data_IF_966054034055
#
_entry.id   IF_966054034055
#
_cell.length_a   1.000
_cell.length_b   1.000
_cell.length_c   1.000
_cell.angle_alpha   90.00
_cell.angle_beta   90.00
_cell.angle_gamma   90.00
#
_symmetry.space_group_name_H-M   'P 1'
#
loop_
_entity.id
_entity.type
_entity.pdbx_description
1 polymer ?
#
# COMPACT_ATOMS: atom_id res chain seq x y z
N UNK A 1 0.78 -4.28 -34.92
CA UNK A 1 -0.22 -4.69 -33.71
C UNK A 1 0.07 -4.89 -32.15
N UNK A 2 -0.10 -4.18 -31.33
CA UNK A 2 0.34 -4.47 -30.30
C UNK A 2 0.52 -4.82 -29.40
N UNK A 3 1.17 -5.84 -28.45
CA UNK A 3 0.99 -7.15 -27.97
C UNK A 3 0.52 -6.41 -26.30
N UNK A 4 -1.29 -6.45 -26.18
CA UNK A 4 -1.83 -6.72 -25.20
C UNK A 4 -1.51 -7.50 -24.71
N UNK A 5 -1.20 -7.38 -22.77
CA UNK A 5 -0.98 -8.69 -21.82
C UNK A 5 -2.34 -9.46 -21.86
N UNK A 6 -2.28 -10.80 -21.93
CA UNK A 6 -3.46 -11.57 -21.68
C UNK A 6 -3.71 -11.13 -20.45
N UNK A 7 -5.32 -11.39 -20.20
CA UNK A 7 -6.16 -11.78 -18.85
C UNK A 7 -5.32 -12.07 -17.59
N UNK A 8 -5.11 -13.53 -18.28
CA UNK A 8 -4.46 -14.04 -17.41
C UNK A 8 -2.79 -13.83 -17.24
N UNK A 9 -2.35 -13.31 -17.86
CA UNK A 9 -0.83 -12.01 -17.34
C UNK A 9 -0.98 -11.37 -16.59
N UNK A 10 -2.21 -10.15 -17.09
CA UNK A 10 -2.17 -9.47 -16.22
C UNK A 10 -2.93 -9.65 -15.02
N UNK A 11 -3.75 -10.62 -14.64
CA UNK A 11 -4.47 -10.55 -13.48
C UNK A 11 -3.75 -12.01 -12.35
N UNK A 12 -3.40 -12.95 -13.15
CA UNK A 12 -2.81 -13.81 -12.12
C UNK A 12 -1.33 -13.99 -12.19
N UNK A 13 -0.56 -13.43 -12.91
CA UNK A 13 0.99 -13.02 -12.90
C UNK A 13 0.98 -11.34 -12.70
N UNK A 14 0.87 -10.24 -13.20
CA UNK A 14 1.54 -9.04 -12.96
C UNK A 14 0.65 -8.33 -11.54
N UNK A 15 -1.36 -8.05 -11.61
CA UNK A 15 -1.79 -7.92 -10.67
C UNK A 15 -1.16 -8.57 -8.98
N UNK A 16 -1.30 -10.19 -9.28
CA UNK A 16 -0.39 -10.99 -8.19
C UNK A 16 1.05 -10.60 -7.69
N UNK A 17 1.86 -10.31 -8.51
CA UNK A 17 2.94 -9.53 -8.12
C UNK A 17 2.98 -8.21 -7.78
N UNK A 18 2.17 -7.87 -7.60
CA UNK A 18 1.61 -6.34 -7.34
C UNK A 18 1.66 -6.25 -5.40
N UNK A 19 0.80 -7.49 -5.40
CA UNK A 19 0.21 -7.53 -3.71
C UNK A 19 1.30 -8.09 -3.25
N UNK A 20 2.06 -8.89 -3.77
CA UNK A 20 2.98 -9.42 -3.08
C UNK A 20 4.24 -8.38 -2.72
N UNK A 21 4.43 -7.50 -3.76
CA UNK A 21 5.34 -6.55 -3.64
C UNK A 21 5.19 -5.81 -2.38
N UNK A 22 3.59 -5.47 -2.55
CA UNK A 22 3.23 -4.62 -1.10
C UNK A 22 3.77 -5.25 0.15
N UNK A 23 3.17 -6.42 0.25
CA UNK A 23 3.02 -7.37 1.17
C UNK A 23 4.30 -7.34 1.75
N UNK A 24 5.30 -7.40 0.94
CA UNK A 24 7.05 -7.77 1.62
C UNK A 24 7.34 -6.70 1.87
N UNK A 25 7.19 -5.71 1.15
CA UNK A 25 7.88 -3.79 1.80
C UNK A 25 7.29 -3.85 2.94
N UNK A 26 5.71 -4.31 3.39
CA UNK A 26 5.32 -3.99 4.35
C UNK A 26 5.70 -4.85 5.57
N UNK A 27 5.87 -6.23 5.05
CA UNK A 27 6.40 -7.05 6.37
C UNK A 27 7.70 -6.91 6.67
N UNK A 28 8.74 -6.17 5.87
CA UNK A 28 10.07 -5.67 6.07
C UNK A 28 10.49 -4.50 6.47
N UNK A 29 9.45 -3.45 6.75
CA UNK A 29 10.20 -2.55 6.90
C UNK A 29 10.03 -2.34 8.58
N UNK A 30 11.08 -2.05 9.23
CA UNK A 30 11.49 -1.85 10.37
C UNK A 30 11.88 -3.35 10.80
N UNK A 31 11.88 -4.09 10.27
CA UNK A 31 12.06 -5.64 10.85
C UNK A 31 13.42 -6.06 10.12
N UNK A 32 13.80 -5.64 9.14
CA UNK A 32 14.67 -6.06 8.18
C UNK A 32 16.16 -5.02 8.80
N UNK A 33 16.74 -5.66 9.20
CA UNK A 33 18.37 -5.16 10.04
C UNK A 33 19.34 -5.02 8.57
N UNK A 34 20.20 -4.37 8.00
CA UNK A 34 21.34 -4.44 7.10
C UNK A 34 22.73 -5.19 7.89
N UNK A 35 22.99 -6.35 7.55
CA UNK A 35 24.18 -6.58 7.74
C UNK A 35 25.36 -6.23 8.26
N UNK A 36 25.77 -6.24 9.53
CA UNK A 36 26.74 -5.76 10.07
C UNK A 36 28.43 -6.58 8.71
N UNK A 37 28.47 -7.47 8.00
CA UNK A 37 29.60 -7.41 7.65
C UNK A 37 29.57 -6.25 6.35
N UNK A 38 28.91 -5.72 5.97
CA UNK A 38 28.32 -4.61 5.03
C UNK A 38 29.18 -3.72 5.61
N UNK A 39 29.49 -3.20 6.50
CA UNK A 39 30.43 -2.32 7.37
C UNK A 39 29.62 -1.04 6.93
N UNK A 40 28.26 -1.37 7.50
CA UNK A 40 27.39 -0.19 6.89
C UNK A 40 27.74 0.87 7.34
N UNK A 41 27.53 2.06 6.76
CA UNK A 41 27.46 3.34 7.23
C UNK A 41 26.20 3.71 8.37
N UNK A 42 26.78 5.33 9.02
CA UNK A 42 25.48 5.14 10.04
C UNK A 42 24.11 5.55 9.49
N UNK A 43 23.84 5.91 8.35
CA UNK A 43 22.38 6.18 7.58
C UNK A 43 22.04 4.68 7.20
N UNK A 44 22.62 3.55 6.54
CA UNK A 44 22.04 2.27 6.18
C UNK A 44 20.70 2.05 6.73
N UNK A 45 20.81 1.79 7.73
CA UNK A 45 18.99 1.63 8.28
C UNK A 45 18.33 2.46 7.94
N UNK A 46 18.51 3.45 7.72
CA UNK A 46 17.48 4.63 7.55
C UNK A 46 16.90 4.59 6.04
N UNK A 47 17.99 4.21 5.49
CA UNK A 47 18.03 4.56 3.74
C UNK A 47 17.47 2.92 3.47
N UNK A 48 17.97 1.73 4.05
CA UNK A 48 17.15 0.15 3.75
C UNK A 48 15.12 0.76 3.47
N UNK A 49 15.43 1.46 5.41
CA UNK A 49 13.77 1.35 5.84
C UNK A 49 13.30 3.02 4.64
N UNK A 50 13.52 3.76 4.10
CA UNK A 50 13.21 4.56 3.39
C UNK A 50 12.85 3.93 2.07
N UNK A 51 13.92 2.66 1.03
CA UNK A 51 13.85 2.47 0.09
C UNK A 51 12.54 1.05 0.20
N UNK A 52 12.09 0.64 1.13
CA UNK A 52 11.27 0.35 1.62
C UNK A 52 9.84 0.38 1.65
N UNK A 53 9.59 1.82 2.17
CA UNK A 53 8.55 2.51 2.53
C UNK A 53 8.02 3.06 0.87
N UNK A 54 9.06 3.39 -0.06
CA UNK A 54 8.86 4.07 -1.33
C UNK A 54 8.40 2.98 -2.42
N UNK A 55 8.91 1.51 -2.08
CA UNK A 55 8.74 0.28 -3.01
C UNK A 55 6.92 -0.07 -2.02
N UNK A 56 6.61 0.38 -1.00
CA UNK A 56 5.12 -0.26 -0.13
C UNK A 56 4.37 1.37 -1.23
N UNK A 57 4.52 2.32 -1.31
CA UNK A 57 3.81 3.75 -1.98
C UNK A 57 3.67 3.09 -4.00
N UNK A 58 4.79 2.64 -4.10
CA UNK A 58 4.70 2.79 -5.52
C UNK A 58 4.24 1.45 -5.87
N UNK A 59 3.75 0.16 -5.01
CA UNK A 59 3.11 -0.87 -5.36
C UNK A 59 1.13 -0.48 -4.84
N UNK A 60 1.43 0.59 -3.85
CA UNK A 60 -0.06 1.06 -3.38
C UNK A 60 -0.56 1.80 -4.49
N UNK A 61 0.19 2.62 -5.21
CA UNK A 61 -0.61 3.75 -6.17
C UNK A 61 -0.78 3.10 -7.26
N UNK A 62 0.47 1.99 -7.93
CA UNK A 62 -0.30 0.99 -8.82
C UNK A 62 -1.55 0.44 -8.76
N UNK A 63 -1.98 -0.28 -7.39
CA UNK A 63 -2.88 -0.86 -7.07
C UNK A 63 -4.38 0.32 -7.42
N UNK A 64 -4.28 1.33 -6.56
CA UNK A 64 -5.09 2.54 -6.57
C UNK A 64 -5.69 2.57 -7.89
N UNK A 65 -4.63 2.80 -8.84
CA UNK A 65 -5.10 3.00 -10.06
C UNK A 65 -4.93 2.16 -10.93
N UNK A 66 -4.89 0.97 -10.68
CA UNK A 66 -5.80 -0.50 -10.96
C UNK A 66 -7.24 -0.34 -11.09
N UNK A 67 -7.35 -0.27 -9.50
CA UNK A 67 -9.04 -0.01 -9.30
C UNK A 67 -9.79 1.23 -9.15
N UNK A 68 -9.04 2.05 -10.39
CA UNK A 68 -9.82 3.32 -10.67
C UNK A 68 -10.24 3.44 -12.35
N UNK A 69 -9.11 2.90 -12.73
CA UNK A 69 -8.94 2.85 -13.89
C UNK A 69 -10.39 2.55 -14.99
N UNK A 70 -10.86 2.53 -15.73
CA UNK A 70 -11.70 2.22 -16.65
C UNK A 70 -11.20 0.53 -17.91
N UNK A 71 -9.72 1.08 -17.55
CA UNK A 71 -8.89 -0.09 -18.25
C UNK A 71 -8.63 -0.96 -17.45
N UNK A 72 -8.50 -0.69 -16.15
CA UNK A 72 -8.25 -1.85 -14.93
C UNK A 72 -9.05 -2.63 -14.47
N UNK A 73 -9.93 -2.88 -13.21
CA UNK A 73 -10.42 -3.92 -12.70
C UNK A 73 -11.66 -3.91 -13.14
N UNK A 74 -12.40 -2.81 -13.79
CA UNK A 74 -13.77 -2.52 -14.48
C UNK A 74 -13.52 -3.71 -15.71
N UNK A 75 -12.37 -3.57 -16.37
CA UNK A 75 -12.39 -4.21 -17.83
C UNK A 75 -12.59 -5.80 -17.06
N UNK A 76 -12.10 -6.25 -16.01
CA UNK A 76 -12.29 -7.79 -15.75
C UNK A 76 -13.39 -8.29 -14.70
N UNK A 77 -14.17 -7.12 -13.95
CA UNK A 77 -15.58 -7.36 -13.00
C UNK A 77 -16.61 -7.15 -13.89
N UNK A 78 -17.86 -7.75 -13.11
CA UNK A 78 -19.55 -7.65 -13.69
C UNK A 78 -19.75 -6.20 -13.37
N UNK A 79 -20.66 -5.81 -13.46
CA UNK A 79 -21.68 -4.34 -12.99
C UNK A 79 -21.79 -4.25 -12.00
N UNK A 80 -21.19 -5.01 -10.69
CA UNK A 80 -21.65 -4.80 -9.02
C UNK A 80 -20.40 -4.23 -8.83
N UNK A 81 -19.35 -4.54 -9.56
CA UNK A 81 -17.83 -3.91 -8.86
C UNK A 81 -18.02 -2.15 -9.28
N UNK A 82 -17.33 -1.38 -8.07
CA UNK A 82 -17.52 0.03 -7.88
C UNK A 82 -16.28 0.16 -8.24
N UNK A 83 -15.63 0.59 -8.94
CA UNK A 83 -14.42 1.47 -9.14
C UNK A 83 -14.38 2.53 -8.59
N UNK A 84 -13.19 2.62 -8.15
CA UNK A 84 -13.07 4.19 -7.15
C UNK A 84 -12.92 5.36 -8.06
N UNK A 85 -13.76 6.26 -6.98
CA UNK A 85 -14.11 7.48 -7.50
C UNK A 85 -12.52 8.37 -7.80
N UNK A 86 -12.73 9.46 -8.57
CA UNK A 86 -11.49 10.20 -8.80
C UNK A 86 -11.23 11.05 -7.21
N UNK A 87 -12.03 10.96 -6.50
CA UNK A 87 -12.42 11.84 -5.57
C UNK A 87 -11.95 10.53 -4.38
N UNK A 88 -12.41 9.69 -3.77
CA UNK A 88 -11.34 8.67 -3.32
C UNK A 88 -9.82 8.68 -3.20
N UNK A 89 -9.52 8.44 -4.83
CA UNK A 89 -8.48 8.29 -5.28
C UNK A 89 -7.34 9.43 -4.99
N UNK A 90 -7.60 10.94 -4.80
CA UNK A 90 -7.03 12.03 -4.74
C UNK A 90 -6.54 11.78 -3.12
N UNK A 91 -7.56 11.18 -2.37
CA UNK A 91 -6.92 11.59 -1.23
C UNK A 91 -5.31 10.54 -0.99
N UNK A 92 -5.16 9.48 -1.80
CA UNK A 92 -3.60 9.01 -1.61
C UNK A 92 -3.15 9.32 -2.78
N UNK A 93 -3.00 9.62 -4.09
CA UNK A 93 -2.03 9.55 -5.07
C UNK A 93 -1.23 10.95 -4.85
N UNK A 94 -2.02 11.85 -4.45
CA UNK A 94 -1.42 13.31 -4.09
C UNK A 94 0.00 13.20 -3.28
N UNK A 95 -0.73 12.82 -2.15
CA UNK A 95 0.58 12.27 -1.43
C UNK A 95 1.46 11.39 -1.41
N UNK A 96 1.07 10.41 -2.27
CA UNK A 96 1.86 9.20 -3.08
C UNK A 96 3.14 9.83 -3.76
N UNK A 97 2.34 10.45 -4.65
CA UNK A 97 3.09 11.09 -6.07
C UNK A 97 4.44 12.56 -5.39
N UNK A 98 4.05 13.05 -4.29
CA UNK A 98 5.03 13.95 -3.38
C UNK A 98 5.75 13.07 -2.40
N UNK A 99 5.92 11.57 -2.03
CA UNK A 99 6.87 11.27 -1.50
C UNK A 99 7.39 10.20 -2.33
N UNK A 100 6.91 10.10 -3.51
CA UNK A 100 7.79 9.23 -4.26
C UNK A 100 8.71 10.57 -5.55
N UNK A 101 8.45 11.48 -5.81
CA UNK A 101 9.32 12.32 -6.45
C UNK A 101 10.21 13.21 -5.70
N UNK A 102 11.63 12.77 -5.28
CA UNK A 102 12.67 13.48 -4.51
C UNK A 102 13.24 14.36 -5.00
N UNK A 103 12.70 15.20 -6.41
CA UNK A 103 13.45 15.92 -7.37
C UNK A 103 12.60 17.23 -7.67
N UNK A 104 11.29 17.25 -7.13
CA UNK A 104 10.00 17.99 -7.79
C UNK A 104 9.67 18.96 -6.61
N UNK A 105 9.36 19.96 -6.60
CA UNK A 105 8.51 20.95 -6.13
C UNK A 105 8.04 20.63 -4.45
N UNK A 106 7.54 19.62 -4.66
CA UNK A 106 5.88 19.01 -4.03
C UNK A 106 7.14 18.13 -2.54
N UNK A 107 8.21 17.67 -2.28
CA UNK A 107 9.06 17.51 -1.46
C UNK A 107 8.95 18.91 -0.25
N UNK A 108 8.36 18.53 0.79
CA UNK A 108 7.99 18.84 2.45
C UNK A 108 8.93 18.15 3.29
N UNK A 109 9.60 19.26 3.99
CA UNK A 109 10.23 19.12 5.35
C UNK A 109 9.56 19.35 6.66
N UNK A 110 8.23 19.05 6.21
CA UNK A 110 7.24 19.36 7.58
C UNK A 110 6.82 18.11 7.40
N UNK A 111 7.39 17.23 8.60
CA UNK A 111 7.15 16.11 8.96
C UNK A 111 5.31 15.93 9.09
N UNK A 112 4.80 16.85 9.24
CA UNK A 112 3.52 16.79 9.02
C UNK A 112 2.70 16.79 8.11
N UNK A 113 2.76 16.95 6.92
CA UNK A 113 2.43 16.73 5.87
C UNK A 113 3.07 15.00 4.94
N UNK A 114 3.67 14.42 5.85
CA UNK A 114 4.28 13.15 5.85
C UNK A 114 3.35 12.26 5.83
N UNK A 115 3.27 11.44 5.00
CA UNK A 115 2.62 9.89 4.91
C UNK A 115 3.12 9.01 6.51
N UNK A 116 2.09 8.70 7.19
CA UNK A 116 2.52 7.89 8.88
C UNK A 116 2.28 6.58 8.73
N UNK A 117 2.77 6.19 9.40
CA UNK A 117 2.48 4.61 9.57
C UNK A 117 0.97 3.81 10.17
N UNK A 118 0.06 5.09 10.36
CA UNK A 118 -1.44 5.30 10.47
C UNK A 118 -1.81 4.80 9.17
N UNK A 119 -1.13 5.66 7.79
CA UNK A 119 -1.35 6.16 6.66
C UNK A 119 -1.34 4.43 6.10
N UNK A 120 -0.32 4.27 6.40
CA UNK A 120 -0.09 2.76 5.87
C UNK A 120 -0.98 2.11 5.90
N UNK A 121 -1.32 1.77 7.23
CA UNK A 121 -2.22 1.15 7.73
C UNK A 121 -3.19 0.96 7.28
N UNK A 122 -4.12 2.40 7.18
CA UNK A 122 -5.38 2.76 6.11
C UNK A 122 -5.18 2.28 4.79
N UNK A 123 -4.24 2.50 4.47
CA UNK A 123 -4.01 2.43 2.83
C UNK A 123 -3.99 0.91 2.20
N UNK A 124 -3.63 -0.06 3.38
CA UNK A 124 -3.04 -1.53 2.99
C UNK A 124 -4.65 -2.23 3.51
N UNK A 125 -5.73 -1.82 4.51
CA UNK A 125 -6.60 -2.17 4.88
C UNK A 125 -7.68 -1.55 3.70
N UNK A 126 -7.57 -0.52 3.19
CA UNK A 126 -8.21 -0.07 2.09
C UNK A 126 -8.31 -0.93 0.95
N UNK A 127 -7.16 -0.99 0.51
CA UNK A 127 -7.01 -1.83 -1.11
C UNK A 127 -7.17 -3.29 -0.44
N UNK A 128 -7.15 -3.82 0.63
CA UNK A 128 -7.24 -5.02 1.15
C UNK A 128 -8.99 -5.42 1.02
N UNK A 129 -9.83 -4.05 1.17
CA UNK A 129 -11.08 -4.00 1.40
C UNK A 129 -11.46 -4.24 -0.19
N UNK A 130 -10.96 -3.42 -1.08
CA UNK A 130 -11.22 -2.92 -2.69
C UNK A 130 -10.47 -4.75 -3.03
N UNK A 131 -9.59 -5.72 -2.85
CA UNK A 131 -9.29 -6.62 -3.80
C UNK A 131 -10.58 -7.51 -3.30
N UNK A 132 -10.55 -7.70 -2.14
CA UNK A 132 -11.89 -8.20 -1.69
C UNK A 132 -13.48 -8.67 -2.70
N UNK A 133 -13.70 -7.26 -2.73
CA UNK A 133 -14.95 -6.52 -3.49
C UNK A 133 -14.69 -6.85 -5.42
N UNK A 134 -13.64 -6.82 -5.41
CA UNK A 134 -12.97 -7.21 -6.72
C UNK A 134 -13.25 -8.61 -7.37
N UNK A 135 -12.31 -9.40 -6.24
CA UNK A 135 -12.34 -10.66 -6.27
C UNK A 135 -14.24 -11.52 -6.28
N UNK A 136 -14.95 -10.75 -5.97
CA UNK A 136 -16.42 -11.41 -5.38
C UNK A 136 -17.29 -11.18 -6.86
N UNK A 137 -16.83 -9.94 -7.48
CA UNK A 137 -17.09 -9.42 -8.74
C UNK A 137 -16.39 -9.95 -10.01
N UNK A 138 -15.58 -10.95 -10.24
CA UNK A 138 -14.84 -10.65 -11.48
C UNK A 138 -16.03 -11.75 -12.39
N UNK A 139 -15.67 -11.59 -13.38
CA UNK A 139 -16.59 -12.06 -14.58
C UNK A 139 -16.05 -13.54 -14.26
N UNK A 140 -17.18 -14.70 -14.83
CA UNK A 140 -17.04 -16.35 -14.58
C UNK A 140 -15.06 -16.57 -15.23
N UNK A 141 -15.28 -16.27 -16.08
CA UNK A 141 -13.96 -16.27 -17.09
C UNK A 141 -12.63 -15.94 -15.93
N UNK A 142 -12.61 -14.75 -15.13
CA UNK A 142 -11.59 -14.98 -14.47
C UNK A 142 -11.40 -14.90 -13.10
N UNK A 143 -12.35 -15.90 -12.85
CA UNK A 143 -12.38 -16.43 -11.21
C UNK A 143 -11.54 -17.31 -11.24
N UNK A 144 -10.21 -17.12 -9.76
CA UNK A 144 -9.77 -18.18 -9.66
C UNK A 144 -8.22 -17.66 -10.16
N UNK A 145 -8.26 -16.18 -10.81
CA UNK A 145 -7.11 -15.90 -11.81
C UNK A 145 -6.06 -14.94 -10.59
N UNK A 146 -7.06 -14.80 -9.61
CA UNK A 146 -6.26 -13.82 -8.83
C UNK A 146 -5.96 -14.62 -7.36
N UNK A 147 -4.96 -14.79 -6.86
CA UNK A 147 -4.93 -15.64 -5.54
C UNK A 147 -4.06 -15.21 -4.96
N UNK A 148 -3.09 -13.65 -4.52
CA UNK A 148 -2.43 -12.59 -3.71
C UNK A 148 -3.60 -12.52 -3.06
N UNK A 149 -3.72 -12.20 -1.69
CA UNK A 149 -4.40 -11.10 -1.13
C UNK A 149 -3.63 -9.91 -0.27
N UNK A 150 -4.09 -9.25 -0.15
CA UNK A 150 -3.56 -8.08 0.77
C UNK A 150 -3.49 -8.15 2.37
N UNK A 151 -2.56 -8.07 3.29
CA UNK A 151 -2.41 -7.95 4.54
C UNK A 151 -2.93 -7.09 4.95
N UNK A 152 -3.86 -7.75 5.90
CA UNK A 152 -5.26 -7.25 6.62
C UNK A 152 -4.40 -6.44 7.93
N UNK A 153 -4.15 -4.91 8.46
CA UNK A 153 -3.44 -4.85 9.70
C UNK A 153 -3.99 -4.47 10.52
N UNK A 154 -4.14 -5.32 11.81
CA UNK A 154 -4.99 -4.33 13.41
C UNK A 154 -4.36 -2.86 13.51
N UNK A 155 -5.07 -2.24 13.77
CA UNK A 155 -4.71 -0.77 14.38
C UNK A 155 -4.95 -1.55 15.74
N UNK A 156 -3.98 -1.67 16.75
CA UNK A 156 -3.70 -1.77 18.18
C UNK A 156 -3.62 -0.44 18.93
N UNK A 157 -4.46 -0.28 19.30
CA UNK A 157 -4.82 1.33 19.56
C UNK A 157 -3.45 1.40 20.89
N UNK A 158 -2.37 1.37 20.79
CA UNK A 158 -1.31 1.93 22.00
C UNK A 158 -2.08 3.28 22.69
N UNK A 159 -3.07 3.22 23.43
CA UNK A 159 -3.40 4.13 24.08
C UNK A 159 -2.36 4.66 25.27
N UNK A 160 -1.72 5.52 25.77
CA UNK A 160 -1.28 5.89 27.19
C UNK A 160 -2.46 5.35 28.27
N UNK A 161 -1.96 4.32 28.81
CA UNK A 161 -2.20 4.26 30.72
C UNK A 161 -2.05 4.73 31.52
N UNK A 162 -2.96 5.56 31.45
CA UNK A 162 -2.97 7.13 32.66
C UNK A 162 -3.42 6.10 33.82
N UNK A 163 -1.51 6.14 34.17
CA UNK A 163 -1.52 5.96 36.03
C UNK A 163 -1.99 6.93 36.74
N UNK A 164 -3.19 7.12 36.92
CA UNK A 164 -3.89 7.58 38.14
C UNK A 164 -2.88 6.89 39.38
N UNK A 165 -1.70 7.59 39.86
CA UNK A 165 -1.35 7.61 41.28
C UNK A 165 -2.43 8.31 42.13
N UNK A 166 -2.76 7.93 43.00
CA UNK A 166 -3.69 8.41 43.95
C UNK A 166 -2.46 9.33 44.99
N UNK A 167 -2.94 10.88 45.04
CA UNK A 167 -2.00 11.65 45.85
C UNK A 167 -2.52 11.17 47.27
N UNK A 168 -2.05 10.89 47.52
CA UNK A 168 -2.19 10.63 49.67
C UNK A 168 -2.06 12.58 50.35
N UNK A 169 -3.17 12.57 50.42
CA UNK A 169 -3.05 14.13 51.34
C UNK A 169 -2.61 13.54 52.91
N UNK A 170 -1.68 14.56 53.49
CA UNK A 170 -1.35 14.55 54.78
C UNK A 170 -1.86 15.68 55.31
#
# INVERSE_FOLDING_TARGET
MSDQPSATELLGHHLDYEINQLNAALHMLGRVKVPADWKPQSDWQKLLNNSLMESFYLHARILFEFFEKKKGAKLYADTTFKSYSQSEIKRWVRPLNNQAAHLLEGRTNDDTKKLTDADRVEMANELSDKLERFKKALKPDYRGLVTASITKLLITSSGPQATNSPTAIK
#
